data_IF_368855629602
#
_entry.id   IF_368855629602
#
_cell.length_a   1.000
_cell.length_b   1.000
_cell.length_c   1.000
_cell.angle_alpha   90.00
_cell.angle_beta   90.00
_cell.angle_gamma   90.00
#
_symmetry.space_group_name_H-M   'P 1'
#
loop_
_entity.id
_entity.type
_entity.pdbx_description
1 polymer ?
#
# COMPACT_ATOMS: atom_id res chain seq x y z
N UNK A 1 25.55 -10.60 -6.59
CA UNK A 1 27.65 -10.01 -6.68
C UNK A 1 27.92 -9.68 -5.42
N UNK A 2 27.38 -8.74 -4.61
CA UNK A 2 27.85 -8.12 -3.56
C UNK A 2 28.61 -9.20 -2.24
N UNK A 3 27.36 -10.28 -2.25
CA UNK A 3 27.13 -11.60 -1.37
C UNK A 3 28.30 -12.46 -1.74
N UNK A 4 28.49 -12.95 -2.99
CA UNK A 4 29.60 -13.77 -3.82
C UNK A 4 31.23 -13.29 -3.26
N UNK A 5 30.87 -11.82 -3.73
CA UNK A 5 32.50 -10.82 -3.07
C UNK A 5 32.47 -11.21 -1.34
N UNK A 6 31.96 -10.20 -0.67
CA UNK A 6 31.99 -10.79 0.68
C UNK A 6 31.88 -12.02 1.42
N UNK A 7 31.81 -13.56 0.83
CA UNK A 7 32.28 -14.51 1.62
C UNK A 7 33.40 -15.15 0.96
N UNK A 8 33.99 -14.53 -0.20
CA UNK A 8 35.08 -14.43 -0.99
C UNK A 8 36.05 -13.96 -0.51
N UNK A 9 35.91 -12.32 0.58
CA UNK A 9 36.94 -11.88 1.41
C UNK A 9 36.84 -13.02 2.98
N UNK A 10 35.72 -12.88 3.12
CA UNK A 10 35.93 -13.71 4.45
C UNK A 10 36.29 -14.74 4.53
N UNK A 11 36.63 -15.55 3.40
CA UNK A 11 37.21 -16.82 3.19
C UNK A 11 38.91 -16.55 2.92
N UNK A 12 39.14 -15.43 2.29
CA UNK A 12 40.38 -14.62 1.93
C UNK A 12 41.02 -14.54 3.20
N UNK A 13 40.40 -13.83 4.42
CA UNK A 13 41.26 -13.40 5.95
C UNK A 13 40.96 -14.66 6.64
N UNK A 14 39.80 -15.38 6.06
CA UNK A 14 39.96 -16.70 7.56
C UNK A 14 41.20 -17.71 7.12
N UNK A 15 41.16 -17.94 5.93
CA UNK A 15 41.61 -19.25 5.56
C UNK A 15 43.01 -19.17 4.81
N UNK A 16 43.32 -18.14 3.99
CA UNK A 16 43.98 -17.90 3.22
C UNK A 16 45.45 -17.20 3.86
N UNK A 17 45.12 -15.61 4.00
CA UNK A 17 45.96 -14.77 4.52
C UNK A 17 47.19 -15.23 5.53
N UNK A 18 46.42 -16.03 6.90
CA UNK A 18 47.15 -16.84 7.88
C UNK A 18 48.08 -17.47 7.08
N UNK A 19 47.78 -18.17 6.25
CA UNK A 19 49.19 -19.07 5.92
C UNK A 19 50.01 -18.39 4.89
N UNK A 20 49.88 -17.08 4.22
CA UNK A 20 50.82 -16.37 3.63
C UNK A 20 51.00 -15.01 3.92
N UNK A 21 50.75 -15.01 5.23
CA UNK A 21 51.19 -13.80 6.37
C UNK A 21 52.56 -13.43 6.10
N UNK A 22 54.00 -13.78 6.09
CA UNK A 22 54.63 -13.40 5.85
C UNK A 22 54.72 -12.23 4.71
N UNK A 23 53.96 -12.27 3.69
CA UNK A 23 54.35 -11.32 2.68
C UNK A 23 54.07 -9.99 2.88
N UNK A 24 54.46 -8.60 2.53
CA UNK A 24 54.15 -7.60 2.82
C UNK A 24 52.75 -7.05 1.97
N UNK A 25 52.81 -8.03 0.96
CA UNK A 25 51.46 -7.68 0.17
C UNK A 25 50.19 -8.62 1.01
N UNK A 26 50.13 -9.53 1.54
CA UNK A 26 49.20 -10.06 2.13
C UNK A 26 48.81 -9.20 3.28
N UNK A 27 49.20 -8.40 3.92
CA UNK A 27 49.39 -7.41 5.21
C UNK A 27 48.74 -6.48 4.70
N UNK A 28 48.89 -5.90 3.99
CA UNK A 28 48.34 -4.86 3.16
C UNK A 28 46.49 -5.03 2.18
N UNK A 29 47.09 -6.45 2.06
CA UNK A 29 45.49 -6.84 2.01
C UNK A 29 44.51 -7.13 2.91
N UNK A 30 45.20 -7.72 4.22
CA UNK A 30 44.40 -7.75 5.39
C UNK A 30 44.18 -6.52 5.68
N UNK A 31 44.81 -5.89 5.53
CA UNK A 31 44.48 -4.49 6.84
C UNK A 31 43.48 -3.59 5.53
N UNK A 32 43.32 -3.88 3.95
CA UNK A 32 42.46 -3.13 3.26
C UNK A 32 40.98 -4.00 2.80
N UNK A 33 41.26 -4.89 3.89
CA UNK A 33 39.87 -6.14 3.78
C UNK A 33 38.53 -4.89 4.43
N UNK A 34 38.74 -4.76 5.89
CA UNK A 34 37.62 -4.06 6.22
C UNK A 34 37.03 -2.83 5.24
N UNK A 35 38.27 -1.82 4.73
CA UNK A 35 37.39 -0.50 4.17
C UNK A 35 36.73 -1.70 3.01
N UNK A 36 36.78 -2.56 2.35
CA UNK A 36 36.14 -2.83 1.20
C UNK A 36 34.69 -3.20 1.63
N UNK A 37 34.72 -3.43 2.63
CA UNK A 37 33.74 -4.27 3.40
C UNK A 37 32.38 -3.05 3.72
N UNK A 38 33.37 -2.27 4.11
CA UNK A 38 32.57 -0.90 4.11
C UNK A 38 31.67 0.02 3.20
N UNK A 39 32.77 0.06 2.27
CA UNK A 39 32.75 0.13 0.94
C UNK A 39 31.31 -0.29 0.45
N UNK A 40 31.10 -1.62 -0.14
CA UNK A 40 29.89 -2.34 0.33
C UNK A 40 28.26 -2.02 0.44
N UNK A 41 28.70 -1.66 2.14
CA UNK A 41 27.73 -1.42 3.00
C UNK A 41 27.30 0.10 2.57
N UNK A 42 28.23 1.07 2.22
CA UNK A 42 27.81 2.21 1.74
C UNK A 42 27.13 2.60 0.79
N UNK A 43 27.82 1.49 -0.43
CA UNK A 43 26.98 1.44 -1.97
C UNK A 43 25.60 0.93 -1.71
N UNK A 44 25.14 -0.37 -0.99
CA UNK A 44 23.72 -0.83 -0.40
C UNK A 44 23.26 -0.32 0.20
N UNK A 45 23.49 0.93 0.95
CA UNK A 45 22.94 1.91 1.41
C UNK A 45 22.68 3.50 0.88
N UNK A 46 23.28 3.76 -0.44
CA UNK A 46 22.94 4.44 -1.23
C UNK A 46 21.46 4.23 -2.07
N UNK A 47 21.72 2.60 -2.66
CA UNK A 47 20.69 2.01 -3.40
C UNK A 47 19.58 1.89 -2.27
N UNK A 48 19.67 1.33 -1.62
CA UNK A 48 18.10 1.39 -0.44
C UNK A 48 17.79 2.99 -0.10
N UNK A 49 18.64 3.76 -0.32
CA UNK A 49 17.82 5.31 0.08
C UNK A 49 17.23 5.60 -0.66
N UNK A 50 17.85 5.56 -2.54
CA UNK A 50 16.74 5.77 -3.54
C UNK A 50 15.85 4.86 -3.92
N UNK A 51 15.74 3.91 -3.43
CA UNK A 51 15.13 3.08 -3.00
C UNK A 51 13.66 3.28 -2.08
N UNK A 52 13.45 4.06 -1.37
CA UNK A 52 13.06 4.89 0.23
C UNK A 52 12.61 5.91 -0.35
N UNK A 53 13.11 7.01 -1.41
CA UNK A 53 12.76 8.06 -2.11
C UNK A 53 11.99 7.91 -3.42
N UNK A 54 12.06 6.82 -3.77
CA UNK A 54 11.33 5.80 -5.31
C UNK A 54 9.81 5.44 -5.02
N UNK A 55 10.22 5.10 -3.68
CA UNK A 55 8.81 4.22 -3.39
C UNK A 55 7.69 5.54 -2.77
N UNK A 56 8.59 6.41 -1.78
CA UNK A 56 7.41 7.77 -1.41
C UNK A 56 7.09 8.66 -2.16
N UNK A 57 7.87 8.72 -3.51
CA UNK A 57 7.45 9.56 -4.58
C UNK A 57 5.91 8.68 -5.56
N UNK A 58 6.24 7.22 -5.49
CA UNK A 58 5.22 6.41 -6.61
C UNK A 58 4.41 5.90 -5.68
N UNK A 59 4.34 6.23 -4.31
CA UNK A 59 3.03 5.36 -3.22
C UNK A 59 1.75 5.35 -3.80
N UNK A 60 1.33 6.69 -4.03
CA UNK A 60 -0.11 7.14 -5.30
C UNK A 60 0.02 6.39 -5.98
N UNK A 61 0.63 6.05 -6.97
CA UNK A 61 0.23 4.76 -8.12
C UNK A 61 -0.28 3.27 -7.34
N UNK A 62 0.93 2.95 -6.29
CA UNK A 62 0.79 1.73 -6.00
C UNK A 62 -0.90 1.74 -5.04
N UNK A 63 -1.23 3.07 -4.18
CA UNK A 63 -2.13 2.86 -3.79
C UNK A 63 -3.74 2.63 -4.50
N UNK A 64 -3.56 3.81 -5.43
CA UNK A 64 -4.55 3.25 -7.12
C UNK A 64 -5.13 2.02 -7.42
N UNK A 65 -3.81 1.18 -7.53
CA UNK A 65 -3.87 0.17 -8.44
C UNK A 65 -4.55 -1.37 -6.93
N UNK A 66 -3.60 -0.77 -6.45
CA UNK A 66 -4.34 -1.42 -5.27
C UNK A 66 -5.84 -1.70 -4.49
N UNK A 67 -6.23 -0.13 -4.45
CA UNK A 67 -7.35 0.11 -4.54
C UNK A 67 -8.41 -0.48 -5.26
N UNK A 68 -7.99 -0.38 -6.73
CA UNK A 68 -8.65 -0.87 -8.18
C UNK A 68 -9.19 -2.23 -7.86
N UNK A 69 -7.79 -2.58 -7.74
CA UNK A 69 -8.32 -4.54 -7.39
C UNK A 69 -8.96 -4.81 -6.01
N UNK A 70 -8.80 -3.96 -5.21
CA UNK A 70 -9.60 -4.54 -4.02
C UNK A 70 -11.12 -4.38 -4.05
N UNK A 71 -11.57 -2.91 -5.23
CA UNK A 71 -13.02 -2.82 -5.85
C UNK A 71 -13.50 -4.08 -6.93
N UNK A 72 -12.29 -4.69 -7.94
CA UNK A 72 -12.85 -5.28 -8.64
C UNK A 72 -13.09 -6.89 -8.24
N UNK A 73 -12.36 -7.67 -7.20
CA UNK A 73 -12.62 -8.55 -6.04
C UNK A 73 -13.47 -8.46 -5.49
N UNK A 74 -14.11 -6.92 -4.85
CA UNK A 74 -15.66 -6.96 -4.28
C UNK A 74 -16.54 -6.70 -5.21
N UNK A 75 -16.56 -6.82 -6.48
CA UNK A 75 -17.64 -6.68 -7.15
C UNK A 75 -17.55 -8.46 -7.87
N UNK A 76 -16.83 -9.16 -8.35
CA UNK A 76 -16.63 -10.20 -8.74
C UNK A 76 -17.21 -11.23 -7.37
N UNK A 77 -16.75 -11.33 -6.49
CA UNK A 77 -17.63 -12.26 -5.08
C UNK A 77 -18.84 -11.75 -5.35
N UNK A 78 -19.19 -10.31 -5.21
CA UNK A 78 -20.83 -9.80 -5.21
C UNK A 78 -21.69 -10.41 -6.60
N UNK A 79 -21.39 -10.15 -7.61
CA UNK A 79 -21.67 -11.19 -8.47
C UNK A 79 -21.56 -12.87 -8.74
N UNK A 80 -20.73 -13.31 -8.16
CA UNK A 80 -20.50 -14.92 -7.41
C UNK A 80 -21.51 -15.00 -6.12
N UNK A 81 -21.83 -14.42 -5.76
CA UNK A 81 -22.65 -14.31 -4.34
C UNK A 81 -24.13 -14.06 -5.00
N UNK A 82 -24.34 -13.57 -6.12
CA UNK A 82 -25.95 -13.53 -6.78
C UNK A 82 -26.31 -14.35 -7.43
N UNK A 83 -25.17 -15.25 -8.16
CA UNK A 83 -25.65 -16.02 -8.98
C UNK A 83 -25.56 -17.68 -7.89
N UNK A 84 -25.37 -17.92 -7.15
CA UNK A 84 -25.15 -18.62 -5.97
C UNK A 84 -26.71 -18.67 -5.13
N UNK A 85 -27.36 -17.15 -5.05
CA UNK A 85 -28.35 -16.76 -4.26
C UNK A 85 -29.24 -17.15 -5.46
N UNK A 86 -29.07 -17.47 -6.53
CA UNK A 86 -30.30 -17.46 -7.24
C UNK A 86 -30.34 -19.09 -8.48
N UNK A 87 -29.87 -19.91 -7.64
CA UNK A 87 -29.97 -21.43 -7.62
C UNK A 87 -30.78 -22.35 -7.11
N UNK A 88 -31.11 -21.92 -6.00
CA UNK A 88 -32.35 -22.11 -5.39
C UNK A 88 -33.98 -22.00 -5.82
N UNK A 89 -34.30 -22.02 -7.09
CA UNK A 89 -35.26 -22.70 -7.60
C UNK A 89 -36.16 -23.36 -8.45
N UNK A 90 -35.52 -24.46 -7.95
CA UNK A 90 -35.33 -26.13 -8.33
C UNK A 90 -37.42 -26.30 -7.88
N UNK A 91 -38.41 -26.08 -7.45
CA UNK A 91 -39.47 -26.76 -7.05
C UNK A 91 -39.76 -27.81 -7.01
N UNK A 92 -39.84 -28.60 -5.80
CA UNK A 92 -40.44 -30.13 -6.28
C UNK A 92 -41.64 -30.26 -6.47
N UNK A 93 -41.80 -31.57 -7.69
CA UNK A 93 -42.92 -31.39 -8.43
C UNK A 93 -43.98 -32.42 -7.10
N UNK A 94 -44.91 -31.47 -6.95
CA UNK A 94 -46.25 -32.12 -6.22
C UNK A 94 -47.79 -32.08 -7.13
N UNK A 95 -48.22 -33.44 -7.34
CA UNK A 95 -49.00 -33.46 -8.48
C UNK A 95 -50.39 -33.45 -7.40
N UNK A 96 -51.04 -32.52 -7.58
CA UNK A 96 -52.53 -32.37 -7.04
C UNK A 96 -53.46 -31.85 -7.98
N UNK A 97 -55.15 -32.14 -8.31
CA UNK A 97 -55.70 -31.65 -9.88
C UNK A 97 -56.67 -30.74 -9.71
N UNK A 98 -56.81 -30.14 -10.41
CA UNK A 98 -57.37 -29.11 -10.73
C UNK A 98 -57.54 -28.25 -11.75
N UNK A 99 -58.48 -28.24 -12.73
CA UNK A 99 -59.03 -27.44 -14.01
C UNK A 99 -59.08 -25.73 -13.70
N UNK A 100 -58.46 -25.02 -14.81
CA UNK A 100 -59.34 -24.53 -15.35
C UNK A 100 -58.51 -23.78 -16.47
N UNK A 101 -58.32 -23.43 -17.49
CA UNK A 101 -58.27 -22.59 -18.55
C UNK A 101 -58.33 -21.07 -18.44
N UNK A 102 -57.10 -20.55 -18.52
CA UNK A 102 -57.36 -19.11 -19.29
C UNK A 102 -56.20 -18.53 -19.57
N UNK A 103 -56.00 -18.12 -21.44
CA UNK A 103 -54.84 -17.15 -21.43
C UNK A 103 -54.81 -15.74 -21.36
N UNK A 104 -53.73 -15.26 -20.85
CA UNK A 104 -52.93 -13.78 -21.29
C UNK A 104 -52.06 -13.86 -21.46
N UNK A 105 -51.38 -13.56 -22.62
CA UNK A 105 -50.50 -13.10 -23.28
C UNK A 105 -50.37 -11.66 -22.92
N UNK A 106 -48.98 -11.00 -22.18
CA UNK A 106 -48.60 -10.00 -21.93
C UNK A 106 -46.79 -10.17 -21.94
N UNK A 107 -46.16 -9.69 -22.68
CA UNK A 107 -44.91 -9.42 -23.02
C UNK A 107 -44.30 -8.14 -21.95
N UNK A 108 -43.28 -8.33 -21.04
CA UNK A 108 -42.60 -7.14 -20.74
C UNK A 108 -41.18 -7.07 -21.32
N UNK A 109 -40.68 -6.55 -22.02
CA UNK A 109 -39.29 -6.59 -22.61
C UNK A 109 -38.03 -6.57 -21.86
N UNK A 110 -37.37 -7.55 -21.61
CA UNK A 110 -35.90 -7.06 -20.87
C UNK A 110 -35.26 -6.73 -21.54
N UNK A 111 -34.70 -5.36 -21.73
CA UNK A 111 -33.86 -4.66 -22.37
C UNK A 111 -32.57 -4.79 -21.43
N UNK A 112 -31.51 -6.36 -21.77
CA UNK A 112 -30.61 -6.74 -21.97
C UNK A 112 -29.71 -5.71 -22.38
N UNK A 113 -29.27 -4.92 -21.58
CA UNK A 113 -28.55 -3.93 -22.10
C UNK A 113 -27.06 -4.79 -20.88
N UNK A 114 -26.40 -5.59 -22.08
CA UNK A 114 -25.09 -6.37 -21.99
C UNK A 114 -24.54 -5.49 -22.69
N UNK A 115 -23.60 -4.73 -21.64
CA UNK A 115 -22.51 -3.84 -22.61
C UNK A 115 -22.07 -4.67 -22.33
N UNK A 116 -21.48 -5.57 -22.82
CA UNK A 116 -19.81 -6.95 -23.11
C UNK A 116 -18.88 -5.59 -22.99
N UNK A 117 -17.68 -4.97 -22.55
CA UNK A 117 -17.10 -4.43 -22.49
C UNK A 117 -15.99 -5.35 -21.74
N UNK A 118 -15.52 -5.97 -22.88
CA UNK A 118 -14.40 -6.67 -22.97
C UNK A 118 -13.74 -7.00 -21.60
N UNK A 119 -14.29 -8.51 -20.90
CA UNK A 119 -13.20 -8.92 -19.63
C UNK A 119 -11.61 -9.35 -20.45
N UNK A 120 -10.81 -8.24 -20.42
CA UNK A 120 -9.75 -8.04 -20.71
C UNK A 120 -8.97 -8.91 -19.18
N UNK A 121 -8.44 -9.76 -19.25
CA UNK A 121 -8.06 -10.47 -18.39
C UNK A 121 -6.87 -9.94 -18.01
N UNK A 122 -6.91 -8.59 -17.22
CA UNK A 122 -6.04 -7.73 -16.84
C UNK A 122 -5.16 -8.18 -15.65
N UNK A 123 -4.16 -9.07 -15.91
CA UNK A 123 -2.87 -9.27 -15.02
C UNK A 123 -2.89 -8.84 -13.80
N UNK A 124 -3.37 -9.61 -12.60
CA UNK A 124 -3.51 -9.00 -11.25
C UNK A 124 -2.22 -8.08 -11.00
N UNK A 125 -1.93 -7.30 -11.00
CA UNK A 125 -0.74 -6.52 -11.18
C UNK A 125 -0.27 -6.30 -9.72
N UNK A 126 0.65 -6.98 -8.92
CA UNK A 126 0.92 -7.16 -7.65
C UNK A 126 1.87 -5.63 -7.17
N UNK A 127 1.63 -5.52 -5.81
CA UNK A 127 3.30 -4.70 -5.37
C UNK A 127 4.61 -5.26 -5.64
N UNK A 128 4.62 -6.39 -6.23
CA UNK A 128 5.98 -6.77 -7.05
C UNK A 128 6.59 -6.32 -8.13
N UNK A 129 5.20 -6.18 -8.99
CA UNK A 129 5.44 -6.19 -10.44
C UNK A 129 5.02 -4.36 -10.32
N UNK A 130 5.09 -3.49 -9.66
CA UNK A 130 5.04 -2.04 -9.61
C UNK A 130 6.33 -1.72 -8.66
N UNK A 131 7.57 -2.41 -7.68
CA UNK A 131 8.17 -1.96 -7.00
C UNK A 131 9.58 -2.89 -6.99
N UNK A 132 10.54 -2.51 -7.47
CA UNK A 132 11.82 -3.36 -7.11
C UNK A 132 12.34 -3.10 -5.90
N UNK A 133 11.87 -4.07 -5.20
CA UNK A 133 12.25 -4.44 -3.86
C UNK A 133 13.52 -5.45 -3.30
N UNK A 134 14.68 -5.66 -4.03
CA UNK A 134 15.99 -5.53 -4.26
C UNK A 134 17.04 -5.10 -3.85
N UNK A 135 16.47 -3.49 -3.60
CA UNK A 135 17.47 -2.84 -2.44
C UNK A 135 17.41 -3.06 -1.08
N UNK A 136 16.45 -3.29 -1.04
CA UNK A 136 15.78 -3.71 0.52
C UNK A 136 16.65 -5.06 0.79
N UNK A 137 16.20 -5.87 0.24
CA UNK A 137 17.11 -7.41 0.39
C UNK A 137 18.12 -7.46 0.28
N UNK A 138 18.82 -6.53 -0.31
CA UNK A 138 20.48 -6.69 -0.69
C UNK A 138 20.83 -6.06 0.12
N UNK A 139 20.64 -4.78 1.01
CA UNK A 139 21.55 -4.51 2.13
C UNK A 139 20.69 -5.19 3.71
N UNK A 140 19.39 -5.74 3.68
CA UNK A 140 19.16 -6.62 4.70
C UNK A 140 20.25 -7.17 4.80
N UNK A 141 20.38 -8.44 3.35
CA UNK A 141 21.25 -9.36 3.72
C UNK A 141 22.69 -9.39 3.76
N UNK A 142 23.28 -7.89 3.10
CA UNK A 142 24.87 -7.73 3.42
C UNK A 142 25.12 -6.84 4.86
N UNK A 143 24.22 -6.52 5.63
CA UNK A 143 23.91 -6.36 6.91
C UNK A 143 23.86 -7.73 7.52
N UNK A 144 23.30 -8.62 7.39
CA UNK A 144 23.60 -9.92 8.36
C UNK A 144 24.70 -10.37 7.66
N UNK A 145 25.69 -10.52 6.90
CA UNK A 145 26.38 -11.18 6.93
C UNK A 145 27.42 -10.46 7.34
N UNK A 146 27.49 -9.19 7.81
CA UNK A 146 28.47 -8.14 8.03
C UNK A 146 28.47 -8.24 9.49
N UNK A 147 27.20 -8.95 10.06
CA UNK A 147 27.37 -8.94 11.43
C UNK A 147 25.98 -7.92 12.38
N UNK A 148 26.32 -6.62 11.73
CA UNK A 148 24.79 -5.48 11.95
C UNK A 148 23.47 -5.50 11.27
N UNK A 149 23.30 -6.51 11.33
CA UNK A 149 21.78 -6.72 11.29
C UNK A 149 20.95 -5.53 11.35
N UNK A 150 20.91 -5.58 13.17
CA UNK A 150 20.31 -4.48 14.19
C UNK A 150 20.62 -2.92 13.61
N UNK A 151 21.33 -2.43 13.38
CA UNK A 151 21.75 -1.68 13.03
C UNK A 151 20.94 -1.20 11.67
N UNK A 152 20.80 -1.86 10.74
CA UNK A 152 20.27 -1.68 9.62
C UNK A 152 18.50 -1.51 9.70
N UNK A 153 17.95 -2.69 10.43
CA UNK A 153 16.36 -3.23 10.53
C UNK A 153 15.82 -1.63 11.72
N UNK A 154 17.02 -1.39 12.93
CA UNK A 154 16.88 0.29 13.09
C UNK A 154 17.03 1.15 12.09
N UNK A 155 17.84 1.30 11.67
CA UNK A 155 17.54 2.28 10.51
C UNK A 155 16.40 2.48 9.38
N UNK A 156 15.92 1.38 9.12
CA UNK A 156 14.68 1.04 7.95
C UNK A 156 13.50 1.29 8.66
N UNK A 157 13.18 0.57 9.85
CA UNK A 157 12.20 1.21 10.87
C UNK A 157 11.83 2.71 10.95
N UNK A 158 13.02 2.95 11.39
CA UNK A 158 12.77 5.04 11.41
C UNK A 158 12.57 5.71 10.50
N UNK A 159 12.93 5.22 8.76
CA UNK A 159 13.12 6.11 7.85
C UNK A 159 11.51 6.17 7.74
N UNK A 160 10.74 4.39 8.00
CA UNK A 160 9.52 4.27 7.31
C UNK A 160 8.32 4.84 8.50
N UNK A 161 8.93 4.94 9.86
CA UNK A 161 7.97 5.84 10.75
C UNK A 161 7.96 7.11 10.22
N UNK A 162 9.08 7.63 9.57
CA UNK A 162 9.10 9.40 9.43
C UNK A 162 8.16 9.46 7.83
N UNK A 163 8.35 8.34 7.08
CA UNK A 163 7.70 8.36 5.55
C UNK A 163 6.01 8.21 6.23
N UNK A 164 5.88 7.08 7.06
CA UNK A 164 4.33 6.97 7.27
C UNK A 164 3.84 8.39 7.80
N UNK A 165 4.44 9.58 8.95
CA UNK A 165 3.77 10.88 9.26
C UNK A 165 4.03 12.05 7.67
N UNK A 166 4.91 11.59 7.14
CA UNK A 166 4.61 12.50 5.67
C UNK A 166 3.57 12.45 5.06
N UNK A 167 3.18 11.20 4.10
CA UNK A 167 1.86 10.64 3.88
C UNK A 167 0.63 10.91 4.62
N UNK A 168 0.55 10.77 5.41
CA UNK A 168 -0.75 11.44 6.05
C UNK A 168 -0.77 12.65 7.15
N UNK A 169 -0.04 13.55 6.69
CA UNK A 169 -0.28 14.68 6.20
C UNK A 169 -1.25 14.97 4.94
N UNK A 170 -2.28 15.83 5.30
CA UNK A 170 -3.11 15.84 3.83
C UNK A 170 -2.45 17.11 3.15
N UNK A 171 -2.26 17.20 1.86
CA UNK A 171 -1.96 18.39 1.32
C UNK A 171 -3.12 19.53 1.38
N UNK A 172 -2.78 20.57 1.48
CA UNK A 172 -3.74 22.15 1.35
C UNK A 172 -4.90 22.18 0.81
N UNK A 173 -4.74 21.29 -0.35
CA UNK A 173 -6.34 21.84 -1.47
C UNK A 173 -6.89 20.20 -1.30
N UNK A 174 -6.14 19.31 -0.51
CA UNK A 174 -6.88 17.78 -0.61
C UNK A 174 -8.51 17.51 -0.29
N UNK A 175 -8.84 18.84 0.50
CA UNK A 175 -10.38 18.76 0.97
C UNK A 175 -11.48 19.35 -0.52
N UNK A 176 -11.09 20.15 -1.12
CA UNK A 176 -11.55 20.90 -1.89
C UNK A 176 -12.08 20.15 -3.10
N UNK A 177 -11.88 18.97 -3.22
CA UNK A 177 -12.33 18.11 -4.52
C UNK A 177 -11.99 16.33 -4.00
N UNK A 178 -13.51 15.53 -4.44
CA UNK A 178 -12.91 14.30 -4.18
C UNK A 178 -11.65 13.52 -5.16
N UNK A 179 -11.17 14.18 -5.63
CA UNK A 179 -9.76 13.99 -6.61
C UNK A 179 -8.68 13.81 -5.11
N UNK A 180 -9.21 15.36 -4.71
CA UNK A 180 -7.78 15.53 -3.21
C UNK A 180 -8.41 14.42 -2.52
N UNK A 181 -8.98 13.94 -2.09
CA UNK A 181 -9.08 12.84 -1.26
C UNK A 181 -8.75 11.55 -2.14
N UNK A 182 -9.23 11.44 -3.04
CA UNK A 182 -8.63 9.89 -3.59
C UNK A 182 -7.31 10.06 -3.68
N UNK A 183 -6.34 10.93 -3.81
CA UNK A 183 -5.02 10.55 -4.32
C UNK A 183 -4.65 10.72 -2.69
N UNK A 184 -4.99 11.54 -1.36
CA UNK A 184 -4.68 11.61 -0.26
C UNK A 184 -5.22 9.94 0.14
N UNK A 185 -5.70 9.09 0.34
CA UNK A 185 -6.38 7.56 0.38
C UNK A 185 -5.28 6.70 -0.18
N UNK A 186 -4.84 7.06 -1.56
CA UNK A 186 -3.84 6.22 -2.27
C UNK A 186 -2.11 6.39 -1.76
N UNK A 187 -2.05 7.57 -1.08
CA UNK A 187 -1.07 7.74 -1.07
C UNK A 187 -1.28 6.68 0.49
N UNK A 188 -1.42 7.05 1.20
CA UNK A 188 -1.83 6.00 2.33
C UNK A 188 -1.41 4.45 1.93
N UNK A 189 -2.47 3.95 1.28
CA UNK A 189 -2.88 2.45 0.24
C UNK A 189 -1.48 2.19 0.22
N UNK A 190 -1.11 2.90 -0.87
CA UNK A 190 0.21 2.31 -1.07
C UNK A 190 1.47 2.37 0.03
N UNK A 191 0.84 2.95 0.73
CA UNK A 191 2.40 2.94 1.94
C UNK A 191 2.27 1.99 2.62
N UNK A 192 1.08 1.50 2.81
CA UNK A 192 0.69 0.08 4.12
C UNK A 192 0.70 -1.30 2.67
N UNK A 193 0.53 -0.66 1.79
CA UNK A 193 0.94 -2.27 0.38
C UNK A 193 2.03 -2.82 0.85
N UNK A 194 3.22 -1.62 0.71
CA UNK A 194 4.61 -1.94 0.69
C UNK A 194 4.94 -2.19 1.55
N UNK A 195 4.45 -2.00 3.27
CA UNK A 195 4.92 -2.32 4.74
C UNK A 195 4.44 -3.73 4.58
N UNK A 196 3.24 -4.13 3.98
CA UNK A 196 2.74 -5.35 3.87
C UNK A 196 3.29 -6.83 2.95
N UNK A 197 4.03 -5.81 2.15
CA UNK A 197 4.47 -6.88 1.27
C UNK A 197 6.30 -7.09 2.01
N UNK A 198 6.99 -5.96 3.07
CA UNK A 198 8.03 -6.05 3.36
C UNK A 198 7.85 -6.65 4.24
N UNK A 199 7.20 -7.40 5.62
CA UNK A 199 6.54 -8.15 6.20
C UNK A 199 6.25 -9.28 5.66
N UNK A 200 5.81 -9.30 4.91
CA UNK A 200 5.63 -10.99 4.15
C UNK A 200 6.74 -11.62 3.57
N UNK A 201 8.15 -10.55 2.96
CA UNK A 201 8.67 -11.06 2.37
C UNK A 201 10.16 -11.32 2.88
N UNK A 202 9.80 -10.07 4.45
CA UNK A 202 11.65 -10.93 4.92
C UNK A 202 11.30 -11.31 6.16
N UNK A 203 12.03 -11.88 6.96
CA UNK A 203 12.34 -12.49 8.23
C UNK A 203 12.34 -11.31 9.13
N UNK A 204 12.00 -10.28 9.93
CA UNK A 204 11.88 -9.89 10.86
C UNK A 204 12.57 -8.38 10.70
N UNK A 205 12.38 -8.06 9.38
CA UNK A 205 13.24 -6.50 9.39
C UNK A 205 11.91 -5.47 9.63
N UNK A 206 10.36 -6.24 9.52
CA UNK A 206 9.38 -5.27 9.51
C UNK A 206 8.72 -6.07 10.90
N UNK A 207 7.90 -5.75 11.56
CA UNK A 207 7.28 -6.84 12.91
C UNK A 207 5.67 -6.55 12.80
N UNK A 208 5.11 -7.34 12.86
CA UNK A 208 3.50 -7.06 13.31
C UNK A 208 3.02 -5.85 13.88
N UNK A 209 4.04 -6.24 14.87
CA UNK A 209 4.32 -4.93 16.28
C UNK A 209 4.52 -3.38 15.96
N UNK A 210 5.34 -3.53 14.74
CA UNK A 210 5.26 -2.32 14.34
C UNK A 210 4.72 -2.01 13.13
N UNK A 211 4.26 -2.58 12.29
CA UNK A 211 3.06 -2.35 11.58
C UNK A 211 1.47 -2.08 12.19
N UNK A 212 1.35 -2.62 13.65
CA UNK A 212 0.19 -2.57 14.11
C UNK A 212 0.33 -0.63 14.93
N UNK A 213 1.80 -0.64 15.47
CA UNK A 213 2.03 1.13 15.79
C UNK A 213 1.82 2.26 14.35
N UNK A 214 2.02 1.29 13.30
CA UNK A 214 1.94 2.08 12.38
C UNK A 214 0.62 2.65 12.08
N UNK A 215 -0.50 1.71 11.70
CA UNK A 215 -1.96 1.39 11.29
C UNK A 215 -2.16 2.44 12.79
N UNK A 216 -2.55 2.11 13.69
CA UNK A 216 -3.10 3.22 15.03
C UNK A 216 -2.26 4.49 14.91
N UNK A 217 -0.99 4.80 14.84
CA UNK A 217 -0.96 6.02 14.32
C UNK A 217 -1.75 6.13 12.99
N UNK A 218 -1.88 6.00 11.75
CA UNK A 218 -2.69 6.83 10.68
C UNK A 218 -4.17 6.36 10.88
N UNK A 219 -4.64 5.37 11.70
CA UNK A 219 -6.18 5.93 11.74
C UNK A 219 -6.38 6.92 12.75
N UNK A 220 -5.56 7.15 13.42
CA UNK A 220 -5.92 8.37 14.84
C UNK A 220 -5.98 9.71 13.35
N UNK A 221 -4.67 9.76 12.84
CA UNK A 221 -4.71 10.83 12.04
C UNK A 221 -5.47 11.03 11.17
N UNK A 222 -5.91 10.11 10.47
CA UNK A 222 -7.27 9.97 9.24
C UNK A 222 -8.53 10.69 10.43
N UNK A 223 -8.40 10.12 11.24
CA UNK A 223 -10.03 10.53 11.83
C UNK A 223 -9.59 12.11 11.76
N UNK A 224 -8.71 12.29 12.54
CA UNK A 224 -8.82 14.13 12.54
C UNK A 224 -8.76 14.47 11.43
N UNK A 225 -8.07 14.40 10.38
CA UNK A 225 -8.27 15.17 9.03
C UNK A 225 -9.44 15.35 8.74
N UNK A 226 -10.16 14.27 8.89
CA UNK A 226 -11.67 14.29 8.50
C UNK A 226 -12.87 14.84 9.64
N UNK A 227 -12.43 14.50 10.57
CA UNK A 227 -13.14 15.52 11.59
C UNK A 227 -12.76 16.83 11.23
N UNK A 228 -12.43 17.57 11.05
CA UNK A 228 -11.54 18.68 10.57
C UNK A 228 -12.41 19.50 9.37
N UNK A 229 -12.69 19.08 8.41
CA UNK A 229 -12.79 19.01 7.14
C UNK A 229 -14.11 18.98 7.00
N UNK A 230 -15.00 17.64 7.78
CA UNK A 230 -16.27 17.66 8.06
C UNK A 230 -17.45 18.43 8.76
N UNK A 231 -16.84 19.22 9.62
CA UNK A 231 -17.18 20.19 10.87
C UNK A 231 -17.20 21.76 9.79
N UNK A 232 -16.25 21.99 9.32
CA UNK A 232 -16.08 22.68 8.49
C UNK A 232 -17.26 23.40 7.53
N UNK A 233 -17.89 22.51 6.87
CA UNK A 233 -19.10 22.33 5.83
C UNK A 233 -20.40 22.66 6.31
N UNK A 234 -20.81 22.33 7.77
CA UNK A 234 -22.24 22.36 8.06
C UNK A 234 -22.58 24.06 8.52
N UNK A 235 -21.72 24.68 8.86
CA UNK A 235 -21.52 26.06 9.29
C UNK A 235 -22.00 27.24 8.57
N UNK A 236 -22.05 26.96 6.95
CA UNK A 236 -22.04 28.14 6.06
C UNK A 236 -23.86 28.59 5.82
N UNK A 237 -24.76 27.38 6.02
CA UNK A 237 -25.91 27.83 5.49
C UNK A 237 -26.94 27.80 6.44
N UNK A 238 -26.72 29.04 7.89
CA UNK A 238 -27.81 29.43 8.60
C UNK A 238 -27.54 31.05 8.63
N UNK A 239 -27.08 31.84 8.35
CA UNK A 239 -26.64 33.46 8.43
C UNK A 239 -26.77 34.16 7.12
N UNK A 240 -27.49 33.91 6.56
CA UNK A 240 -28.29 34.09 5.02
C UNK A 240 -29.89 34.52 4.78
N UNK A 241 -30.68 34.34 5.75
CA UNK A 241 -32.05 34.89 5.78
C UNK A 241 -32.54 35.99 6.61
N UNK A 242 -32.53 36.60 7.05
CA UNK A 242 -33.30 37.78 7.62
C UNK A 242 -32.47 38.94 7.42
N UNK A 243 -32.53 39.74 6.24
CA UNK A 243 -32.46 41.57 6.72
C UNK A 243 -32.93 41.68 5.61
N UNK A 244 -34.42 41.62 4.86
CA UNK A 244 -35.52 42.43 4.58
C UNK A 244 -37.15 42.27 5.36
N UNK A 245 -37.32 43.52 5.66
CA UNK A 245 -38.36 43.48 6.16
C UNK A 245 -37.93 44.67 7.37
N UNK A 246 -38.00 45.63 7.51
CA UNK A 246 -39.02 46.51 8.49
C UNK A 246 -38.99 48.65 7.82
N UNK A 247 -39.58 48.86 6.51
CA UNK A 247 -39.99 50.00 6.54
C UNK A 247 -41.39 50.39 7.72
N UNK A 248 -41.72 51.37 8.53
CA UNK A 248 -42.04 52.27 8.38
C UNK A 248 -43.31 51.34 10.30
N UNK A 249 -43.74 52.11 10.78
CA UNK A 249 -44.87 52.61 11.68
C UNK A 249 -44.56 53.32 12.67
N UNK A 250 -45.27 54.59 13.08
CA UNK A 250 -44.99 55.40 13.99
C UNK A 250 -45.64 55.67 15.12
N UNK A 251 -45.05 56.49 16.27
CA UNK A 251 -45.35 56.72 17.59
C UNK A 251 -44.44 57.07 18.30
N UNK A 252 -44.12 58.09 19.50
CA UNK A 252 -44.75 59.37 19.73
C UNK A 252 -43.80 60.50 20.33
#
# INVERSE_FOLDING_TARGET
RYYAALKTMEQLEKVYIPRVSQYRFCQIMAENLPRLREEIKEISMSDLKDFLESIRKHSDKVGETAMRQAQQHRTFNSAVAKQASMGHYTKPVYSLNGRTHTHTHNGLMMDDDTGDEEDADEEVLTAQDLVDFSPVYRCLHIYTVLGDRETFENYYRKQRKKQARLVLQPQANMHETVEGYRRYFNQIVGFFVVEDHILHATQGLVTRAFTDELWNMALSKIIAVLRTHSVGSHSDTYTSTHTHNQQGVDCE
#
